data_IF_640526151304
#
_entry.id   IF_640526151304
#
_cell.length_a   1.000
_cell.length_b   1.000
_cell.length_c   1.000
_cell.angle_alpha   90.00
_cell.angle_beta   90.00
_cell.angle_gamma   90.00
#
_symmetry.space_group_name_H-M   'P 1'
#
loop_
_entity.id
_entity.type
_entity.pdbx_description
1 polymer ?
#
# COMPACT_ATOMS: atom_id res chain seq x y z
N UNK A 1 -0.79 -4.91 -26.62
CA UNK A 1 -0.95 -4.49 -25.13
C UNK A 1 0.45 -5.15 -25.09
N UNK A 2 -0.07 -6.64 -24.93
CA UNK A 2 1.31 -7.97 -24.21
C UNK A 2 2.50 -7.47 -24.81
N UNK A 3 3.12 -7.33 -25.80
CA UNK A 3 4.25 -6.53 -25.90
C UNK A 3 4.84 -5.10 -25.45
N UNK A 4 3.91 -4.23 -25.56
CA UNK A 4 3.85 -2.56 -24.81
C UNK A 4 4.33 -3.14 -23.38
N UNK A 5 3.53 -3.99 -22.45
CA UNK A 5 3.51 -4.86 -21.33
C UNK A 5 4.64 -4.84 -20.62
N UNK A 6 4.81 -6.01 -21.32
CA UNK A 6 6.12 -6.96 -21.36
C UNK A 6 7.97 -5.94 -21.38
N UNK A 7 7.34 -5.26 -22.65
CA UNK A 7 8.67 -4.17 -22.78
C UNK A 7 8.63 -3.26 -21.69
N UNK A 8 7.85 -2.78 -21.27
CA UNK A 8 7.63 -1.81 -20.04
C UNK A 8 8.00 -2.73 -18.52
N UNK A 9 7.64 -3.68 -18.86
CA UNK A 9 8.25 -4.39 -17.59
C UNK A 9 9.67 -4.77 -17.40
N UNK A 10 10.38 -5.62 -18.60
CA UNK A 10 11.48 -5.96 -18.91
C UNK A 10 12.72 -4.52 -18.91
N UNK A 11 12.10 -3.62 -19.42
CA UNK A 11 13.17 -2.57 -19.09
C UNK A 11 12.90 -1.59 -18.69
N UNK A 12 12.02 -1.20 -17.54
CA UNK A 12 11.99 -0.03 -16.49
C UNK A 12 11.48 -1.35 -15.09
N UNK A 13 10.82 -1.73 -15.11
CA UNK A 13 10.57 -2.59 -13.48
C UNK A 13 11.63 -3.48 -13.02
N UNK A 14 12.04 -4.85 -14.57
CA UNK A 14 12.84 -5.65 -13.74
C UNK A 14 14.33 -5.93 -13.68
N UNK A 15 15.00 -4.43 -14.20
CA UNK A 15 16.32 -3.90 -13.47
C UNK A 15 16.17 -3.38 -11.66
N UNK A 16 15.12 -3.10 -11.78
CA UNK A 16 14.73 -2.46 -10.03
C UNK A 16 14.45 -3.59 -9.33
N UNK A 17 13.99 -4.75 -9.16
CA UNK A 17 13.86 -6.19 -8.47
C UNK A 17 14.84 -6.22 -7.78
N UNK A 18 16.29 -5.74 -7.80
CA UNK A 18 17.24 -6.34 -6.94
C UNK A 18 17.88 -7.55 -7.03
N UNK A 19 18.55 -7.94 -6.38
CA UNK A 19 19.22 -9.68 -6.24
C UNK A 19 18.43 -10.17 -6.82
N UNK A 20 18.23 -11.36 -7.72
CA UNK A 20 18.31 -12.94 -7.91
C UNK A 20 18.41 -13.42 -6.71
N UNK A 21 17.89 -13.87 -5.72
CA UNK A 21 17.86 -15.06 -4.87
C UNK A 21 18.56 -15.80 -5.32
N UNK A 22 19.69 -16.58 -5.26
CA UNK A 22 20.50 -18.09 -5.98
C UNK A 22 19.43 -18.57 -5.14
N UNK A 23 18.46 -19.83 -5.69
CA UNK A 23 17.68 -21.20 -5.65
C UNK A 23 18.56 -21.67 -4.57
N UNK A 24 18.97 -21.15 -3.57
CA UNK A 24 19.57 -21.97 -2.29
C UNK A 24 18.43 -22.30 -1.61
N UNK A 25 18.05 -22.62 -1.18
CA UNK A 25 17.01 -23.09 -0.07
C UNK A 25 17.69 -22.72 1.57
N UNK A 26 17.36 -21.55 1.52
CA UNK A 26 17.52 -20.87 3.36
C UNK A 26 17.82 -19.87 3.38
N UNK A 27 18.53 -18.84 2.37
CA UNK A 27 18.85 -17.43 2.65
C UNK A 27 18.23 -16.30 2.24
N UNK A 28 17.21 -15.37 3.33
CA UNK A 28 16.05 -14.89 3.53
C UNK A 28 17.10 -13.51 2.77
N UNK A 29 16.24 -12.44 1.95
CA UNK A 29 16.77 -12.00 0.84
C UNK A 29 17.59 -10.89 1.56
N UNK A 30 18.65 -10.08 1.52
CA UNK A 30 19.20 -8.66 2.28
C UNK A 30 17.91 -7.84 2.82
N UNK A 31 17.41 -7.53 1.77
CA UNK A 31 16.05 -6.99 1.75
C UNK A 31 15.30 -7.26 2.16
N UNK A 32 14.04 -7.88 3.26
CA UNK A 32 12.54 -7.93 3.13
C UNK A 32 11.95 -6.97 2.59
N UNK A 33 11.07 -7.21 1.66
CA UNK A 33 10.43 -6.37 1.11
C UNK A 33 9.27 -6.50 1.76
N UNK A 34 8.35 -5.46 2.50
CA UNK A 34 6.60 -5.94 2.73
C UNK A 34 5.77 -6.39 1.89
N UNK A 35 6.19 -6.48 0.60
CA UNK A 35 5.44 -6.79 -0.14
C UNK A 35 4.65 -8.06 -0.50
N UNK A 36 5.32 -8.76 0.13
CA UNK A 36 5.11 -10.75 -0.01
C UNK A 36 5.51 -11.21 1.18
N UNK A 37 5.03 -11.88 1.84
CA UNK A 37 4.80 -13.09 2.68
C UNK A 37 7.09 -13.41 2.89
N UNK A 38 7.03 -14.11 1.70
CA UNK A 38 7.62 -14.24 1.47
C UNK A 38 9.54 -13.09 1.03
N UNK A 39 9.05 -12.05 1.41
CA UNK A 39 9.98 -10.82 1.27
C UNK A 39 10.57 -10.65 -0.37
N UNK A 40 9.69 -11.31 -1.30
CA UNK A 40 10.08 -11.00 -2.60
C UNK A 40 9.62 -9.67 -2.74
N UNK A 41 10.23 -8.58 -3.78
CA UNK A 41 9.65 -7.45 -4.04
C UNK A 41 8.58 -6.82 -5.21
N UNK A 42 8.15 -8.10 -5.83
CA UNK A 42 7.21 -8.53 -6.69
C UNK A 42 5.62 -8.83 -6.45
N UNK A 43 4.61 -8.31 -6.74
CA UNK A 43 3.30 -9.14 -6.27
C UNK A 43 2.52 -8.92 -8.09
N UNK A 44 1.92 -9.89 -8.63
CA UNK A 44 1.02 -9.70 -9.03
C UNK A 44 -0.59 -10.08 -8.93
N UNK A 45 -1.24 -9.42 -9.93
CA UNK A 45 -2.77 -9.28 -9.53
C UNK A 45 -3.86 -9.18 -10.84
N UNK A 46 -4.89 -9.80 -10.56
CA UNK A 46 -6.16 -9.23 -11.68
C UNK A 46 -6.91 -8.22 -11.05
N UNK A 47 -7.94 -7.94 -11.53
CA UNK A 47 -9.03 -6.86 -11.55
C UNK A 47 -9.98 -7.82 -12.45
N UNK A 48 -10.74 -8.18 -11.92
CA UNK A 48 -11.79 -8.71 -13.28
C UNK A 48 -12.87 -7.80 -12.88
N UNK A 49 -13.09 -6.62 -12.02
CA UNK A 49 -14.28 -5.77 -12.16
C UNK A 49 -15.61 -6.03 -12.12
N UNK A 50 -16.46 -5.46 -12.22
CA UNK A 50 -18.30 -5.88 -11.92
C UNK A 50 -18.98 -5.87 -13.61
N UNK A 51 -18.04 -5.85 -14.76
CA UNK A 51 -18.94 -5.66 -15.99
C UNK A 51 -17.76 -7.06 -16.70
N UNK A 52 -18.99 -7.05 -17.89
CA UNK A 52 -18.41 -8.74 -18.89
C UNK A 52 -17.38 -7.69 -19.63
N UNK A 53 -15.94 -7.01 -19.15
CA UNK A 53 -14.88 -6.77 -19.78
C UNK A 53 -13.59 -7.59 -19.42
N UNK A 54 -12.91 -7.75 -20.29
CA UNK A 54 -11.55 -8.65 -19.57
C UNK A 54 -11.14 -7.94 -18.53
N UNK A 55 -10.08 -9.28 -17.65
CA UNK A 55 -9.68 -8.36 -16.52
C UNK A 55 -8.89 -7.30 -16.45
N UNK A 56 -8.23 -6.57 -15.78
CA UNK A 56 -7.04 -5.48 -16.12
C UNK A 56 -5.97 -6.44 -15.16
N UNK A 57 -4.91 -6.50 -15.75
CA UNK A 57 -3.13 -6.90 -15.15
C UNK A 57 -2.77 -5.75 -14.57
N UNK A 58 -2.67 -6.20 -13.23
CA UNK A 58 -2.12 -5.55 -12.41
C UNK A 58 -0.81 -5.90 -11.97
N UNK A 59 0.38 -5.06 -11.71
CA UNK A 59 1.51 -5.68 -10.82
C UNK A 59 1.68 -4.46 -9.18
N UNK A 60 2.34 -4.59 -8.69
CA UNK A 60 3.04 -4.39 -7.58
C UNK A 60 4.50 -4.22 -7.49
N UNK A 61 5.32 -3.26 -6.88
CA UNK A 61 6.65 -3.71 -7.06
C UNK A 61 7.54 -2.76 -5.94
N UNK A 62 8.56 -3.10 -4.89
CA UNK A 62 9.13 -2.53 -4.11
C UNK A 62 10.93 -2.45 -4.74
N UNK A 63 11.19 -1.17 -5.32
CA UNK A 63 12.34 -1.02 -6.28
C UNK A 63 13.00 -1.58 -5.04
N UNK A 64 14.48 -2.31 -5.25
CA UNK A 64 15.54 -3.06 -4.60
C UNK A 64 16.55 -2.47 -4.80
N UNK A 65 17.41 -1.41 -4.20
CA UNK A 65 18.78 -1.15 -4.09
C UNK A 65 19.68 -1.83 -3.90
N UNK A 66 20.90 -2.12 -5.21
CA UNK A 66 22.25 -2.81 -4.50
C UNK A 66 22.51 -3.39 -2.81
N UNK A 67 22.31 -1.63 -2.77
CA UNK A 67 23.20 -1.89 -0.98
C UNK A 67 21.77 -1.88 -0.05
N UNK A 68 20.02 -2.07 -0.10
CA UNK A 68 19.17 -1.88 0.59
C UNK A 68 19.24 -2.70 1.46
N UNK A 69 19.09 -2.16 2.82
CA UNK A 69 19.13 -3.17 4.26
C UNK A 69 21.00 -2.70 4.92
N UNK A 70 22.17 -2.51 3.64
CA UNK A 70 23.22 -2.21 4.36
C UNK A 70 23.52 -1.01 5.13
N UNK A 71 24.55 -0.83 5.99
CA UNK A 71 24.59 0.57 6.51
C UNK A 71 25.08 1.57 5.74
N UNK A 72 24.71 1.24 4.19
CA UNK A 72 25.18 2.40 3.23
C UNK A 72 24.03 2.94 2.85
N UNK A 73 22.56 1.85 2.94
CA UNK A 73 21.69 1.99 2.97
C UNK A 73 20.32 1.45 3.65
N UNK A 74 20.40 1.59 4.64
CA UNK A 74 18.98 0.84 5.91
C UNK A 74 18.23 0.87 5.10
N UNK A 75 17.34 1.77 4.91
CA UNK A 75 15.98 1.71 4.23
C UNK A 75 15.68 2.17 3.17
N UNK A 76 16.62 0.92 2.38
CA UNK A 76 16.06 1.23 0.82
C UNK A 76 15.75 2.56 0.31
N UNK A 77 16.64 3.92 0.50
CA UNK A 77 16.07 5.29 -0.18
C UNK A 77 16.86 5.49 -1.26
N UNK A 78 18.10 4.69 -1.66
CA UNK A 78 19.02 5.05 -2.91
C UNK A 78 18.60 5.20 -4.07
N UNK A 79 17.31 4.16 -4.27
CA UNK A 79 17.12 3.64 -5.26
C UNK A 79 15.84 4.45 -6.06
N UNK A 80 15.03 4.36 -5.09
CA UNK A 80 14.00 5.72 -5.25
C UNK A 80 14.47 6.70 -6.87
N UNK A 81 14.74 7.64 -6.84
CA UNK A 81 15.76 8.46 -7.44
C UNK A 81 15.70 7.95 -8.90
N UNK A 82 16.85 6.73 -9.12
CA UNK A 82 16.96 6.48 -10.21
C UNK A 82 15.45 6.25 -11.07
N UNK A 83 15.18 5.09 -10.16
CA UNK A 83 13.64 4.46 -10.53
C UNK A 83 12.80 5.30 -10.93
N UNK A 84 12.51 6.59 -10.19
CA UNK A 84 11.67 7.63 -10.74
C UNK A 84 11.85 8.61 -12.14
N UNK A 85 13.46 8.49 -12.16
CA UNK A 85 13.42 9.02 -13.13
C UNK A 85 13.30 8.17 -15.09
N UNK A 86 13.42 7.18 -14.23
CA UNK A 86 13.31 6.13 -15.72
C UNK A 86 11.69 5.98 -15.99
N UNK A 87 10.75 5.55 -14.91
CA UNK A 87 9.83 5.81 -14.96
C UNK A 87 9.30 7.09 -15.56
N UNK A 88 9.51 8.21 -15.14
CA UNK A 88 9.33 9.80 -15.97
C UNK A 88 9.52 9.87 -17.53
N UNK A 89 10.55 9.02 -18.22
CA UNK A 89 10.96 8.42 -18.97
C UNK A 89 9.80 7.98 -20.07
N UNK A 90 9.99 6.65 -19.43
CA UNK A 90 8.66 5.63 -19.77
C UNK A 90 7.38 5.82 -20.03
N UNK A 91 6.77 6.54 -18.93
CA UNK A 91 5.38 7.15 -18.65
C UNK A 91 5.62 8.74 -18.62
N UNK A 92 5.30 9.37 -19.43
CA UNK A 92 6.00 10.64 -20.01
C UNK A 92 4.49 11.59 -19.69
N UNK A 93 2.82 10.94 -19.76
CA UNK A 93 2.15 12.05 -19.39
C UNK A 93 1.48 11.69 -17.52
N UNK A 94 2.65 11.35 -16.80
CA UNK A 94 2.38 11.05 -15.68
C UNK A 94 2.65 12.23 -14.93
N UNK A 95 1.55 12.51 -13.89
CA UNK A 95 1.52 13.73 -13.16
C UNK A 95 2.13 13.77 -11.72
N UNK A 96 3.11 14.47 -11.51
CA UNK A 96 3.82 14.40 -10.30
C UNK A 96 3.86 14.97 -9.29
N UNK A 97 3.43 15.95 -8.95
CA UNK A 97 2.65 17.16 -8.43
C UNK A 97 2.47 16.54 -6.78
N UNK A 98 1.40 15.28 -6.62
CA UNK A 98 1.41 14.77 -5.25
C UNK A 98 2.69 13.44 -5.17
N UNK A 99 3.11 13.34 -5.82
CA UNK A 99 4.55 12.62 -5.68
C UNK A 99 5.42 12.85 -5.46
N UNK A 100 6.01 14.27 -5.35
CA UNK A 100 6.93 15.10 -4.71
C UNK A 100 6.73 15.92 -3.82
N UNK A 101 5.29 16.09 -3.53
CA UNK A 101 4.51 16.31 -2.06
C UNK A 101 4.66 15.17 -0.90
N UNK A 102 4.41 14.14 -1.30
CA UNK A 102 4.33 13.08 -0.65
C UNK A 102 6.03 12.67 0.05
N UNK A 103 6.49 12.08 -1.36
CA UNK A 103 8.02 11.94 -1.20
C UNK A 103 9.15 12.70 -0.42
N UNK A 104 8.92 13.99 -0.54
CA UNK A 104 9.42 14.88 0.61
C UNK A 104 8.50 15.25 1.84
N UNK A 105 7.66 14.68 2.22
CA UNK A 105 6.93 14.53 3.63
C UNK A 105 7.57 13.65 4.05
N UNK A 106 7.24 11.93 3.29
CA UNK A 106 7.38 10.84 4.14
C UNK A 106 9.25 10.10 4.09
N UNK A 107 9.71 10.64 2.80
CA UNK A 107 11.16 9.95 2.79
C UNK A 107 12.09 11.29 3.37
N UNK A 108 12.21 12.56 3.12
CA UNK A 108 13.15 13.26 3.32
C UNK A 108 14.38 13.04 4.61
N UNK A 109 15.08 12.84 4.28
CA UNK A 109 16.05 12.58 5.00
C UNK A 109 16.81 13.76 5.89
N UNK A 110 16.53 13.44 7.54
CA UNK A 110 16.99 14.53 8.61
C UNK A 110 18.47 13.55 9.35
N UNK A 111 19.02 14.57 10.12
CA UNK A 111 20.15 14.07 11.10
C UNK A 111 19.35 12.95 12.05
N UNK A 112 18.24 12.87 12.52
CA UNK A 112 17.67 11.80 12.94
C UNK A 112 17.89 10.56 12.28
N UNK A 113 18.23 10.61 11.35
CA UNK A 113 17.62 8.86 10.68
C UNK A 113 19.09 8.33 10.82
N UNK A 114 20.17 8.77 11.14
CA UNK A 114 20.99 8.49 11.28
C UNK A 114 21.25 7.69 12.57
N UNK A 115 20.06 7.79 13.34
CA UNK A 115 19.64 6.97 14.73
C UNK A 115 19.02 5.92 14.63
N UNK A 116 18.19 5.83 13.45
CA UNK A 116 17.23 4.84 13.16
C UNK A 116 18.09 3.77 12.52
N UNK A 117 17.87 2.58 13.15
CA UNK A 117 18.29 1.23 13.12
C UNK A 117 17.28 0.24 12.22
N UNK A 118 17.89 -0.92 11.89
CA UNK A 118 16.57 -1.70 11.30
C UNK A 118 15.97 -1.94 12.12
N UNK A 119 14.28 -1.68 12.25
CA UNK A 119 13.04 -2.29 12.74
C UNK A 119 13.22 -4.04 12.60
N UNK A 120 13.48 -5.22 13.66
CA UNK A 120 13.22 -6.11 13.41
C UNK A 120 12.18 -7.10 14.12
N UNK A 121 11.26 -5.93 14.53
CA UNK A 121 10.03 -6.53 14.58
C UNK A 121 8.74 -6.33 14.24
N UNK A 122 8.85 -5.36 12.93
CA UNK A 122 7.94 -4.84 11.39
C UNK A 122 9.33 -4.37 10.89
N UNK A 123 8.33 -4.26 9.66
CA UNK A 123 8.77 -3.91 7.97
C UNK A 123 9.68 -2.96 7.90
N UNK A 124 10.45 -2.62 7.15
CA UNK A 124 10.91 -1.56 6.86
C UNK A 124 11.10 -0.76 5.48
N UNK A 125 10.05 -1.39 4.70
CA UNK A 125 9.71 -0.72 3.56
C UNK A 125 9.37 1.06 3.84
N UNK A 126 9.57 1.64 2.56
CA UNK A 126 9.54 3.24 3.11
C UNK A 126 8.30 3.22 1.43
N UNK A 127 8.80 2.97 0.36
CA UNK A 127 7.68 2.86 -0.79
C UNK A 127 7.59 1.60 -1.54
N UNK A 128 6.02 2.09 -2.27
CA UNK A 128 6.14 0.63 -3.03
C UNK A 128 5.37 1.66 -4.52
N UNK A 129 5.99 1.03 -5.49
CA UNK A 129 4.68 1.47 -6.81
C UNK A 129 4.27 0.23 -7.48
N UNK A 130 2.80 0.06 -8.04
CA UNK A 130 2.25 -0.35 -8.61
C UNK A 130 1.46 0.49 -10.39
N UNK A 131 1.93 -0.49 -10.96
CA UNK A 131 1.12 -0.09 -12.65
C UNK A 131 -0.43 -0.70 -12.94
N UNK A 132 -1.20 -0.45 -13.51
CA UNK A 132 -2.24 -0.86 -13.96
C UNK A 132 -2.03 -0.58 -15.52
N UNK A 133 -2.01 -2.55 -16.08
CA UNK A 133 -1.84 -2.30 -17.54
C UNK A 133 -3.43 -2.35 -18.09
N UNK A 134 -3.85 -1.50 -18.25
CA UNK A 134 -5.43 -1.00 -19.06
C UNK A 134 -4.80 -1.30 -20.67
N UNK A 135 -5.99 -1.30 -21.42
CA UNK A 135 -5.91 -1.73 -22.94
C UNK A 135 -5.11 -0.43 -23.48
N UNK A 136 -5.22 0.75 -23.32
CA UNK A 136 -4.39 1.96 -24.26
C UNK A 136 -3.22 2.21 -22.98
N UNK A 137 -3.33 2.27 -21.70
CA UNK A 137 -2.23 2.89 -21.21
C UNK A 137 -1.50 1.97 -19.53
N UNK A 138 -0.37 2.37 -19.44
CA UNK A 138 -0.19 1.96 -17.69
C UNK A 138 -0.22 3.24 -17.31
N UNK A 139 -0.59 2.68 -16.03
CA UNK A 139 -1.20 3.61 -15.52
C UNK A 139 -0.27 3.97 -13.48
N UNK A 140 0.41 4.52 -13.58
CA UNK A 140 1.07 3.92 -12.23
C UNK A 140 0.90 4.62 -11.01
N UNK A 141 1.01 3.94 -9.96
CA UNK A 141 0.30 4.58 -8.61
C UNK A 141 1.81 4.11 -7.57
N UNK A 142 1.44 5.24 -6.68
CA UNK A 142 3.04 5.11 -5.58
C UNK A 142 2.06 4.43 -4.45
N UNK A 143 2.90 4.34 -3.40
CA UNK A 143 2.40 3.92 -2.00
C UNK A 143 3.13 4.07 -0.99
N UNK A 144 2.70 4.70 -0.16
CA UNK A 144 4.34 5.77 1.03
C UNK A 144 3.73 5.37 2.53
N UNK A 145 5.22 5.11 3.35
CA UNK A 145 4.72 4.42 4.05
C UNK A 145 5.46 5.06 5.86
N UNK A 146 3.82 5.80 6.58
CA UNK A 146 4.43 6.71 7.92
C UNK A 146 5.49 6.37 8.34
N UNK A 147 5.79 5.12 9.07
CA UNK A 147 6.37 4.62 9.97
C UNK A 147 7.47 5.31 10.51
N UNK A 148 8.86 5.59 9.44
CA UNK A 148 9.85 6.59 9.76
C UNK A 148 9.75 7.68 10.62
N UNK A 149 8.92 8.51 9.43
CA UNK A 149 8.33 10.06 9.85
C UNK A 149 7.95 9.77 11.02
N UNK A 150 7.08 9.07 12.02
CA UNK A 150 6.08 8.32 12.98
C UNK A 150 7.42 8.57 14.15
N UNK A 151 8.15 7.92 13.61
CA UNK A 151 9.20 7.35 14.46
C UNK A 151 10.07 8.92 15.09
N UNK A 152 10.66 9.30 14.03
CA UNK A 152 11.73 10.59 13.87
C UNK A 152 10.92 11.48 14.47
N UNK A 153 9.43 11.57 14.68
CA UNK A 153 8.67 13.14 15.50
C UNK A 153 8.13 12.62 16.41
N UNK A 154 8.13 11.55 17.25
CA UNK A 154 6.98 10.62 18.38
C UNK A 154 5.98 10.94 18.14
N UNK A 155 5.05 10.78 16.49
CA UNK A 155 3.92 10.49 16.72
C UNK A 155 3.43 9.28 16.20
N UNK A 156 2.29 8.98 15.96
CA UNK A 156 1.18 7.77 15.63
C UNK A 156 1.22 7.81 14.05
N UNK A 157 1.20 6.88 13.23
CA UNK A 157 0.80 6.87 12.00
C UNK A 157 -0.32 6.92 11.39
N UNK A 158 -1.30 7.65 12.15
CA UNK A 158 -2.47 8.32 11.86
C UNK A 158 -2.52 9.56 11.91
N UNK A 159 -1.79 10.04 12.85
CA UNK A 159 -1.33 11.28 12.74
C UNK A 159 -0.65 11.93 11.72
N UNK A 160 0.46 11.34 11.76
CA UNK A 160 1.36 11.65 10.19
C UNK A 160 0.65 11.08 8.83
N UNK A 161 0.07 10.70 8.63
CA UNK A 161 -1.36 10.34 7.89
C UNK A 161 -2.01 11.57 7.12
N UNK A 162 -2.98 12.25 8.72
CA UNK A 162 -3.42 13.34 8.76
C UNK A 162 -2.91 14.15 8.24
N UNK A 163 -1.83 14.05 8.69
CA UNK A 163 -0.80 16.04 8.72
C UNK A 163 -0.08 15.90 7.04
N UNK A 164 0.29 14.53 6.32
CA UNK A 164 0.93 14.55 4.79
C UNK A 164 -0.46 14.70 3.97
N UNK A 165 -2.08 14.12 4.41
CA UNK A 165 -3.17 14.55 3.94
C UNK A 165 -3.42 15.93 3.43
N UNK A 166 -3.27 16.85 5.05
CA UNK A 166 -4.00 18.21 4.95
C UNK A 166 -3.04 19.05 4.47
N UNK A 167 -1.64 18.85 4.03
CA UNK A 167 -0.76 19.57 3.59
C UNK A 167 -0.89 19.36 1.98
N UNK A 168 -1.26 18.44 1.39
CA UNK A 168 -1.47 17.82 0.19
C UNK A 168 -1.82 19.08 -0.98
N UNK A 169 -1.61 19.10 -1.90
CA UNK A 169 -1.51 20.67 -3.64
C UNK A 169 -2.84 20.15 -3.77
N UNK A 170 -4.06 21.22 -3.64
CA UNK A 170 -5.16 21.03 -3.98
C UNK A 170 -6.30 20.36 -2.58
N UNK A 171 -5.57 19.48 -1.82
CA UNK A 171 -6.56 20.16 -0.56
C UNK A 171 -6.73 21.13 0.40
N UNK A 172 -7.81 21.02 0.82
CA UNK A 172 -8.83 22.36 1.34
C UNK A 172 -9.68 21.75 2.14
N UNK A 173 -10.31 22.46 3.77
CA UNK A 173 -11.42 22.13 4.69
C UNK A 173 -12.24 21.28 3.59
N UNK A 174 -12.81 21.98 2.58
CA UNK A 174 -14.11 21.50 1.73
C UNK A 174 -14.04 20.40 1.09
N UNK A 175 -12.74 19.79 1.22
CA UNK A 175 -12.68 18.29 0.17
C UNK A 175 -12.20 17.24 1.26
N UNK A 176 -12.36 17.12 2.34
CA UNK A 176 -11.52 16.50 3.38
C UNK A 176 -12.52 16.05 4.64
N UNK A 177 -14.13 16.06 3.85
CA UNK A 177 -15.70 15.29 4.47
C UNK A 177 -14.85 13.76 4.74
N UNK A 178 -14.78 13.12 3.45
CA UNK A 178 -13.94 11.99 3.84
C UNK A 178 -13.11 11.51 4.52
N UNK A 179 -12.32 12.67 4.46
CA UNK A 179 -11.21 11.76 5.55
C UNK A 179 -11.37 11.92 7.24
N UNK A 180 -12.08 12.83 7.42
CA UNK A 180 -12.65 13.41 8.37
C UNK A 180 -13.80 12.12 9.54
N UNK A 181 -14.81 11.52 8.21
CA UNK A 181 -15.36 10.74 8.84
C UNK A 181 -14.45 9.53 9.11
N UNK A 182 -13.02 8.53 8.26
CA UNK A 182 -12.38 8.04 8.51
C UNK A 182 -11.71 8.20 9.87
N UNK A 183 -11.03 9.34 9.72
CA UNK A 183 -10.45 9.53 10.71
C UNK A 183 -11.04 9.74 11.81
N UNK A 184 -12.15 9.66 12.41
CA UNK A 184 -12.89 9.98 13.92
C UNK A 184 -13.05 8.65 13.76
N UNK A 185 -13.93 7.44 13.18
CA UNK A 185 -13.62 5.67 13.36
C UNK A 185 -12.15 5.48 13.95
N UNK A 186 -11.19 5.58 12.97
CA UNK A 186 -9.55 5.65 13.54
C UNK A 186 -9.48 6.01 14.58
N UNK A 187 -10.16 7.08 15.22
CA UNK A 187 -9.42 7.42 16.28
C UNK A 187 -10.51 6.76 17.95
N UNK A 188 -11.53 6.38 17.51
CA UNK A 188 -12.44 5.63 18.15
C UNK A 188 -11.20 4.35 18.90
N UNK A 189 -11.52 4.42 20.90
CA UNK A 189 -11.00 3.57 21.67
C UNK A 189 -11.11 2.36 21.17
N UNK A 190 -12.42 1.59 20.41
CA UNK A 190 -12.30 0.42 20.07
C UNK A 190 -11.16 -0.02 18.69
N UNK A 191 -10.74 0.69 18.19
CA UNK A 191 -10.04 0.62 16.63
C UNK A 191 -8.59 0.93 17.35
N UNK A 192 -7.87 0.80 18.29
CA UNK A 192 -6.59 1.08 18.39
C UNK A 192 -5.69 0.01 17.80
N UNK A 193 -6.32 -1.19 17.95
CA UNK A 193 -5.61 -2.19 17.08
C UNK A 193 -5.19 -2.38 15.64
N UNK A 194 -5.84 -1.03 14.97
CA UNK A 194 -5.63 -0.90 13.55
C UNK A 194 -4.19 0.07 13.19
N UNK A 195 -3.66 -1.05 12.28
CA UNK A 195 -2.26 -0.78 11.90
C UNK A 195 -2.44 -0.15 10.74
N UNK A 196 -2.05 1.30 10.82
CA UNK A 196 -2.13 2.23 9.46
C UNK A 196 -0.77 2.07 8.73
N UNK A 197 -1.09 1.43 7.72
CA UNK A 197 0.18 1.03 6.90
C UNK A 197 0.74 2.24 5.92
N UNK A 198 0.14 2.57 4.85
CA UNK A 198 0.50 3.19 3.60
C UNK A 198 -0.95 4.07 3.44
N UNK A 199 -0.16 5.07 2.71
CA UNK A 199 -0.96 6.12 1.59
C UNK A 199 -0.79 5.58 0.32
N UNK A 200 -1.53 5.78 -0.45
CA UNK A 200 -1.18 5.37 -2.12
C UNK A 200 -1.75 6.54 -3.18
N UNK A 201 -1.29 7.01 -3.84
CA UNK A 201 -1.63 8.00 -4.72
C UNK A 201 -1.86 7.48 -6.34
N UNK A 202 -2.84 7.72 -7.40
CA UNK A 202 -2.18 7.42 -8.42
C UNK A 202 -1.80 8.51 -9.46
N UNK A 203 -0.86 8.37 -10.33
CA UNK A 203 0.24 9.58 -10.99
C UNK A 203 -0.44 9.78 -12.07
N UNK A 204 -1.64 10.64 -11.64
CA UNK A 204 -2.91 11.52 -12.54
C UNK A 204 -3.12 12.86 -12.11
N UNK A 205 -3.85 13.48 -13.17
CA UNK A 205 -4.21 15.11 -12.58
C UNK A 205 -4.70 15.10 -10.72
N UNK A 206 -4.14 15.31 -10.18
CA UNK A 206 -4.56 15.80 -8.53
C UNK A 206 -6.02 15.80 -8.49
N UNK A 207 -6.77 16.51 -8.94
CA UNK A 207 -8.18 16.95 -8.89
C UNK A 207 -8.70 15.60 -9.73
N UNK A 208 -8.29 14.61 -10.19
CA UNK A 208 -8.67 13.39 -10.70
C UNK A 208 -8.46 12.15 -10.05
N UNK A 209 -7.52 12.13 -9.18
CA UNK A 209 -6.51 11.40 -8.53
C UNK A 209 -7.52 10.86 -7.16
N UNK A 210 -7.04 10.05 -6.37
CA UNK A 210 -7.77 9.83 -4.89
C UNK A 210 -6.32 9.48 -4.14
N UNK A 211 -6.74 9.93 -2.96
CA UNK A 211 -5.60 9.33 -2.16
C UNK A 211 -6.38 8.08 -1.23
N UNK A 212 -5.38 6.98 -0.86
CA UNK A 212 -5.87 5.80 -0.62
C UNK A 212 -5.20 5.42 0.88
N UNK A 213 -5.94 5.43 1.92
CA UNK A 213 -5.02 4.86 3.14
C UNK A 213 -5.94 3.30 3.36
N UNK A 214 -4.26 2.77 3.55
CA UNK A 214 -4.08 1.31 3.66
C UNK A 214 -4.05 1.29 5.40
N UNK A 215 -4.70 0.57 5.64
CA UNK A 215 -4.86 0.29 7.41
C UNK A 215 -5.20 -1.32 7.38
N UNK A 216 -4.66 -2.26 8.36
CA UNK A 216 -4.97 -3.38 8.60
C UNK A 216 -5.67 -3.68 10.50
N UNK A 217 -6.26 -4.62 10.34
CA UNK A 217 -6.71 -5.06 11.42
C UNK A 217 -6.12 -6.93 11.31
N UNK A 218 -6.23 -7.16 12.63
CA UNK A 218 -5.98 -8.91 13.28
C UNK A 218 -6.96 -9.06 13.32
N UNK A 219 -8.12 -8.30 13.08
CA UNK A 219 -9.56 -9.08 13.63
C UNK A 219 -10.18 -9.84 12.41
N UNK A 220 -10.53 -11.23 12.03
CA UNK A 220 -10.74 -12.34 11.51
C UNK A 220 -12.39 -12.83 11.64
N UNK A 221 -13.25 -12.20 12.06
CA UNK A 221 -14.56 -12.26 12.44
C UNK A 221 -15.54 -11.40 10.86
N UNK A 222 -16.21 -11.98 10.54
CA UNK A 222 -16.88 -11.26 9.52
C UNK A 222 -17.64 -9.69 10.44
N UNK A 223 -18.29 -10.22 11.71
CA UNK A 223 -18.33 -8.83 12.37
C UNK A 223 -17.71 -7.78 12.43
N UNK A 224 -16.41 -7.88 12.40
CA UNK A 224 -14.65 -7.25 12.41
C UNK A 224 -15.10 -6.63 11.30
N UNK A 225 -15.39 -6.88 9.37
CA UNK A 225 -15.35 -6.54 8.42
C UNK A 225 -16.78 -5.89 8.53
N UNK A 226 -17.64 -6.13 8.72
CA UNK A 226 -18.89 -5.25 9.05
C UNK A 226 -18.57 -3.62 9.44
N UNK A 227 -17.85 -3.58 10.71
CA UNK A 227 -17.51 -3.11 11.34
C UNK A 227 -16.34 -2.35 10.53
N UNK A 228 -15.76 -2.66 9.98
CA UNK A 228 -14.73 -1.74 9.10
C UNK A 228 -15.27 -1.03 7.96
N UNK A 229 -15.73 -1.87 7.01
CA UNK A 229 -17.04 -1.57 5.75
C UNK A 229 -17.44 -0.46 6.07
N UNK A 230 -18.05 -0.30 7.23
CA UNK A 230 -19.52 0.54 7.53
C UNK A 230 -18.38 2.04 8.51
N UNK A 231 -17.33 1.97 8.36
CA UNK A 231 -16.53 2.65 9.49
C UNK A 231 -17.31 2.76 10.94
N UNK A 232 -17.83 1.08 11.55
CA UNK A 232 -18.73 1.32 13.04
C UNK A 232 -20.11 1.99 12.59
N UNK A 233 -20.46 2.15 11.84
CA UNK A 233 -21.77 2.64 11.21
C UNK A 233 -22.11 3.76 11.09
N UNK A 234 -21.33 4.62 10.62
CA UNK A 234 -20.84 5.76 10.18
C UNK A 234 -21.46 5.71 8.84
N UNK A 235 -20.93 5.33 7.98
CA UNK A 235 -20.97 5.34 6.25
C UNK A 235 -23.10 4.35 6.33
N UNK A 236 -23.93 5.15 5.97
CA UNK A 236 -25.43 4.34 5.78
C UNK A 236 -25.76 4.70 4.29
N UNK A 237 -25.46 3.64 3.88
CA UNK A 237 -26.21 3.79 2.39
C UNK A 237 -26.11 2.44 2.00
N UNK A 238 -27.60 2.05 1.10
CA UNK A 238 -28.28 1.23 0.12
C UNK A 238 -26.98 0.16 -0.11
N UNK A 239 -26.42 1.27 -0.87
CA UNK A 239 -25.40 0.20 -1.78
C UNK A 239 -24.33 -0.87 -0.91
N UNK A 240 -23.73 0.08 0.19
CA UNK A 240 -23.37 -1.09 1.36
C UNK A 240 -23.97 -1.94 1.97
N UNK A 241 -24.95 -1.79 2.22
CA UNK A 241 -25.43 -2.69 3.06
C UNK A 241 -25.98 -4.10 1.93
N UNK A 242 -25.79 -3.60 0.45
CA UNK A 242 -25.98 -4.73 -0.84
C UNK A 242 -24.51 -5.28 -1.02
N UNK A 243 -23.41 -4.88 -0.89
CA UNK A 243 -21.85 -4.71 -0.69
C UNK A 243 -21.79 -5.89 0.30
N UNK A 244 -21.88 -5.81 1.77
CA UNK A 244 -22.36 -6.70 3.14
C UNK A 244 -23.05 -7.97 2.83
N UNK A 245 -23.49 -7.70 1.81
CA UNK A 245 -24.68 -9.36 1.50
C UNK A 245 -23.95 -9.99 0.72
N UNK A 246 -22.97 -8.96 -0.11
CA UNK A 246 -22.46 -10.26 -1.27
C UNK A 246 -21.20 -10.06 -0.57
N UNK A 247 -20.32 -9.53 0.11
CA UNK A 247 -19.51 -9.72 1.19
C UNK A 247 -19.58 -11.16 1.73
N UNK A 248 -20.80 -11.16 2.51
CA UNK A 248 -21.14 -12.83 3.51
C UNK A 248 -21.02 -13.54 2.48
N UNK A 249 -21.72 -13.73 1.39
CA UNK A 249 -21.72 -14.69 0.68
C UNK A 249 -20.39 -15.49 -0.29
N UNK A 250 -19.51 -14.61 -0.28
CA UNK A 250 -17.82 -14.32 -0.50
C UNK A 250 -17.53 -15.62 0.57
N UNK A 251 -17.65 -14.97 1.78
CA UNK A 251 -17.29 -15.15 3.04
C UNK A 251 -17.17 -16.88 3.02
N UNK A 252 -18.74 -16.89 3.47
CA UNK A 252 -19.53 -18.57 3.26
C UNK A 252 -18.80 -19.33 2.41
N UNK A 253 -18.72 -19.30 1.01
CA UNK A 253 -17.99 -19.65 -0.36
C UNK A 253 -16.62 -19.91 -0.15
N UNK A 254 -15.56 -19.39 0.95
CA UNK A 254 -14.37 -19.25 1.17
C UNK A 254 -14.30 -20.09 1.97
N UNK A 255 -14.89 -20.14 3.41
CA UNK A 255 -14.35 -20.51 5.01
C UNK A 255 -16.04 -21.74 5.22
N UNK A 256 -16.90 -22.12 4.28
CA UNK A 256 -17.87 -22.70 5.06
C UNK A 256 -18.82 -21.95 5.63
N UNK A 257 -20.40 -22.57 5.20
CA UNK A 257 -21.15 -21.99 5.84
C UNK A 257 -22.05 -22.45 7.83
N UNK A 258 -20.76 -23.19 8.07
CA UNK A 258 -20.66 -23.51 9.30
C UNK A 258 -20.46 -22.56 10.05
N UNK A 259 -19.19 -21.28 10.01
CA UNK A 259 -18.68 -20.48 11.10
C UNK A 259 -19.76 -19.65 11.08
N UNK A 260 -19.63 -19.27 12.81
CA UNK A 260 -20.30 -17.88 13.24
C UNK A 260 -19.77 -16.79 12.85
N UNK A 261 -20.30 -15.81 12.45
CA UNK A 261 -20.17 -14.49 11.57
C UNK A 261 -19.32 -13.97 12.71
N UNK A 262 -19.56 -13.93 14.07
CA UNK A 262 -19.43 -13.27 15.20
C UNK A 262 -18.03 -13.75 16.02
N UNK A 263 -17.61 -15.18 15.52
CA UNK A 263 -16.06 -15.77 16.02
C UNK A 263 -15.30 -15.29 14.93
N UNK A 264 -13.62 -15.11 15.38
CA UNK A 264 -12.87 -15.46 14.63
C UNK A 264 -12.75 -16.48 14.02
N UNK A 265 -11.75 -16.51 12.38
CA UNK A 265 -11.44 -17.78 12.01
C UNK A 265 -10.67 -18.40 12.92
N UNK A 266 -10.03 -19.43 12.53
CA UNK A 266 -8.84 -20.15 13.27
C UNK A 266 -7.92 -19.82 12.43
N UNK A 267 -6.44 -19.58 13.29
CA UNK A 267 -5.23 -19.47 13.31
C UNK A 267 -5.07 -20.33 12.93
N UNK A 268 -4.17 -19.95 11.60
CA UNK A 268 -3.34 -20.42 10.68
C UNK A 268 -1.93 -19.75 10.45
N UNK A 269 -0.56 -21.22 11.11
CA UNK A 269 0.49 -20.34 11.12
C UNK A 269 1.64 -20.12 10.59
N UNK A 270 0.55 -19.32 9.40
CA UNK A 270 1.52 -18.39 8.27
C UNK A 270 1.22 -17.42 7.97
N UNK A 271 0.18 -17.11 9.36
CA UNK A 271 -0.34 -15.37 9.27
C UNK A 271 0.63 -14.63 9.96
N UNK A 272 2.06 -14.97 10.63
CA UNK A 272 3.05 -14.34 11.30
C UNK A 272 3.60 -12.76 10.71
N UNK A 273 3.33 -12.50 9.60
CA UNK A 273 4.11 -10.93 9.08
C UNK A 273 2.94 -10.23 8.62
N UNK A 274 1.46 -10.97 8.46
CA UNK A 274 0.36 -9.98 8.30
C UNK A 274 -0.26 -9.88 9.47
#
# INVERSE_FOLDING_TARGET
MQYRDLKFFAEVVAPHLGSSHGMLEGDAPQWQSFMTDDGTPLELSWDWGTSDKSPIIRYSIEPIGQHAGTLLDLRNLKVGPAFQNQLGRALPDMRLDWFYHFDKFFNTRTEKDTELDKDVKDHNTSIFYAFDLSESKVTAKTYFFPKYRAQIHGQSRLEVLSQAIQSAPYVTGDNLEAWSVAHDFFSDTGNVGLEHEMLAIDHIDPLKSRIKVYFRSRETSFKSVISVMTLGGRITNPKVYQGLDDLARLWRALFGDGIPLDQPLSEVGHLQRI
#
